data_IF_220173435078
#
_entry.id   IF_220173435078
#
_cell.length_a   1.000
_cell.length_b   1.000
_cell.length_c   1.000
_cell.angle_alpha   90.00
_cell.angle_beta   90.00
_cell.angle_gamma   90.00
#
_symmetry.space_group_name_H-M   'P 1'
#
loop_
_entity.id
_entity.type
_entity.pdbx_description
1 polymer ?
#
# COMPACT_ATOMS: atom_id res chain seq x y z
N UNK A 1 7.46 4.15 18.51
CA UNK A 1 6.70 4.44 17.66
C UNK A 1 6.82 3.85 16.65
N UNK A 2 5.32 3.67 16.21
CA UNK A 2 4.56 2.00 14.98
C UNK A 2 5.15 3.22 13.98
N UNK A 3 4.48 2.35 12.78
CA UNK A 3 4.98 2.78 11.05
C UNK A 3 4.06 3.59 11.10
N UNK A 4 2.95 3.52 11.96
CA UNK A 4 1.77 4.70 11.54
C UNK A 4 2.13 6.03 12.09
N UNK A 5 2.47 6.21 12.86
CA UNK A 5 3.50 7.54 13.67
C UNK A 5 4.32 8.04 12.55
N UNK A 6 5.10 7.65 11.54
CA UNK A 6 6.00 7.78 10.92
C UNK A 6 5.53 8.64 9.34
N UNK A 7 4.51 7.41 9.10
CA UNK A 7 3.76 7.72 7.48
C UNK A 7 2.71 8.56 7.67
N UNK A 8 1.85 8.49 9.08
CA UNK A 8 0.67 9.25 9.07
C UNK A 8 0.64 10.71 9.30
N UNK A 9 1.94 11.14 9.67
CA UNK A 9 2.66 12.35 9.45
C UNK A 9 3.22 13.58 8.62
N UNK A 10 3.64 12.38 7.27
CA UNK A 10 3.99 12.78 6.15
C UNK A 10 3.46 13.10 4.93
N UNK A 11 1.81 12.38 4.94
CA UNK A 11 1.19 12.55 3.85
C UNK A 11 -0.43 13.61 3.36
N UNK A 12 -1.17 13.88 4.47
CA UNK A 12 -2.27 14.67 4.39
C UNK A 12 -1.79 16.18 4.19
N UNK A 13 -0.14 16.25 4.86
CA UNK A 13 0.44 18.01 5.02
C UNK A 13 0.91 18.31 4.00
N UNK A 14 1.21 17.41 2.84
CA UNK A 14 2.05 18.43 1.26
C UNK A 14 0.82 19.05 0.91
N UNK A 15 0.89 20.07 0.63
CA UNK A 15 0.05 20.95 -0.12
C UNK A 15 0.19 21.32 -1.61
N UNK A 16 1.53 20.78 -2.29
CA UNK A 16 1.27 20.36 -3.40
C UNK A 16 1.00 19.23 -3.77
N UNK A 17 0.47 18.28 -2.74
CA UNK A 17 0.15 16.73 -3.18
C UNK A 17 -1.40 16.72 -4.29
N UNK A 18 -1.64 16.56 -5.23
CA UNK A 18 -2.92 15.97 -5.94
C UNK A 18 -2.73 15.20 -6.98
N UNK A 19 -3.38 13.86 -5.87
CA UNK A 19 -3.23 12.72 -6.81
C UNK A 19 -4.41 13.21 -8.24
N UNK A 20 -3.87 13.12 -9.56
CA UNK A 20 -4.73 13.64 -10.55
C UNK A 20 -5.91 12.86 -11.17
N UNK A 21 -5.61 11.21 -10.95
CA UNK A 21 -6.66 11.14 -11.26
C UNK A 21 -7.52 9.98 -9.92
N UNK A 22 -8.97 10.39 -9.37
CA UNK A 22 -9.67 9.51 -8.25
C UNK A 22 -9.52 8.26 -8.23
N UNK A 23 -9.29 7.48 -9.13
CA UNK A 23 -9.34 6.18 -9.26
C UNK A 23 -7.44 5.63 -8.81
N UNK A 24 -6.63 6.81 -8.84
CA UNK A 24 -4.93 6.37 -8.62
C UNK A 24 -5.18 5.92 -7.39
N UNK A 25 -3.73 4.98 -6.99
CA UNK A 25 -4.09 4.35 -5.65
C UNK A 25 -2.55 4.47 -5.34
N UNK A 26 -1.83 5.27 -4.48
CA UNK A 26 -0.92 5.29 -3.72
C UNK A 26 -0.23 4.56 -2.91
N UNK A 27 0.82 3.84 -3.18
CA UNK A 27 1.03 2.32 -2.27
C UNK A 27 2.27 2.80 -1.96
N UNK A 28 2.41 2.84 -0.25
CA UNK A 28 3.88 2.89 0.27
C UNK A 28 4.03 2.10 0.96
N UNK A 29 5.22 1.13 0.94
CA UNK A 29 5.85 -0.08 1.53
C UNK A 29 6.75 0.06 2.08
N UNK A 30 7.04 -1.18 3.06
CA UNK A 30 8.12 -1.62 3.98
C UNK A 30 8.53 -3.46 4.36
N UNK A 31 9.87 -3.29 3.49
CA UNK A 31 9.61 -4.84 3.55
C UNK A 31 10.52 -5.20 5.04
N UNK A 32 10.08 -5.85 5.40
CA UNK A 32 11.04 -6.70 6.70
C UNK A 32 11.22 -7.78 6.57
N UNK A 33 12.16 -8.46 7.46
CA UNK A 33 12.33 -10.27 7.20
C UNK A 33 11.42 -11.16 6.78
N UNK A 34 9.97 -11.08 7.70
CA UNK A 34 9.31 -11.77 6.87
C UNK A 34 7.72 -11.43 6.51
N UNK A 35 7.45 -9.70 6.74
CA UNK A 35 6.63 -9.24 6.55
C UNK A 35 6.78 -8.01 5.42
N UNK A 36 5.69 -7.67 4.62
CA UNK A 36 5.50 -6.32 3.91
C UNK A 36 4.50 -5.61 4.11
N UNK A 37 4.87 -4.53 4.92
CA UNK A 37 3.22 -3.44 5.55
C UNK A 37 3.21 -2.74 4.55
N UNK A 38 2.27 -2.32 4.22
CA UNK A 38 1.19 -1.62 3.17
C UNK A 38 0.27 -0.60 3.75
N UNK A 39 0.78 0.82 2.85
CA UNK A 39 -0.10 1.89 2.93
C UNK A 39 -0.66 2.46 1.97
N UNK A 40 -1.64 1.96 1.83
CA UNK A 40 -2.69 2.89 0.71
C UNK A 40 -3.69 4.13 0.50
N UNK A 41 -3.19 5.34 -0.36
CA UNK A 41 -3.51 6.37 0.01
C UNK A 41 -4.20 6.25 -1.53
N UNK A 42 -6.13 6.54 -1.59
CA UNK A 42 -6.57 7.08 -2.49
C UNK A 42 -7.66 8.30 -2.06
N UNK A 43 -7.70 9.03 -3.79
CA UNK A 43 -8.83 10.24 -2.81
C UNK A 43 -10.54 9.38 -3.44
N UNK A 44 -11.23 8.31 -4.20
CA UNK A 44 -12.17 7.54 -4.85
C UNK A 44 -12.41 5.86 -4.22
N UNK A 45 -12.04 6.09 -2.80
CA UNK A 45 -11.99 4.50 -2.21
C UNK A 45 -10.99 3.72 -2.72
N UNK A 46 -10.78 3.64 -4.07
CA UNK A 46 -9.97 2.50 -4.95
C UNK A 46 -9.05 2.23 -4.22
N UNK A 47 -8.81 2.20 -3.08
CA UNK A 47 -7.42 1.85 -2.12
C UNK A 47 -7.75 -0.08 -1.33
N UNK A 48 -9.27 -0.20 -1.09
CA UNK A 48 -9.66 -1.18 -0.82
C UNK A 48 -9.54 -2.10 -1.87
N UNK A 49 -10.60 -1.98 -2.54
CA UNK A 49 -10.27 -2.59 -4.55
C UNK A 49 -8.96 -3.41 -4.65
N UNK A 50 -7.46 -1.90 -4.54
CA UNK A 50 -6.59 -2.85 -4.77
C UNK A 50 -5.76 -3.40 -3.53
N UNK A 51 -6.05 -2.63 -2.47
CA UNK A 51 -5.83 -3.81 -1.70
C UNK A 51 -6.14 -5.12 -1.67
N UNK A 52 -7.51 -5.69 -2.04
CA UNK A 52 -8.10 -6.84 -2.08
C UNK A 52 -7.39 -7.98 -3.48
N UNK A 53 -6.92 -6.89 -4.45
CA UNK A 53 -5.97 -7.42 -5.42
C UNK A 53 -4.57 -7.80 -5.00
N UNK A 54 -4.13 -6.86 -4.19
CA UNK A 54 -2.75 -7.20 -3.96
C UNK A 54 -2.74 -8.53 -3.22
N UNK A 55 -3.54 -8.42 -1.98
CA UNK A 55 -3.45 -9.96 -1.30
C UNK A 55 -3.89 -11.20 -1.83
N UNK A 56 -4.27 -10.83 -2.89
CA UNK A 56 -4.43 -12.23 -4.28
C UNK A 56 -3.36 -12.44 -4.52
N UNK A 57 -2.77 -11.53 -5.39
CA UNK A 57 -1.49 -11.88 -6.29
C UNK A 57 -0.35 -12.25 -5.24
N UNK A 58 -0.24 -11.77 -3.61
CA UNK A 58 0.85 -12.35 -2.92
C UNK A 58 0.61 -13.41 -2.64
N UNK A 59 -0.51 -14.15 -2.33
CA UNK A 59 -0.73 -15.63 -2.48
C UNK A 59 0.04 -15.77 -3.32
N UNK A 60 -0.39 -15.58 -4.78
CA UNK A 60 0.05 -16.40 -5.98
C UNK A 60 1.74 -16.48 -6.01
N UNK A 61 2.37 -15.32 -5.52
CA UNK A 61 3.55 -15.40 -5.72
C UNK A 61 4.59 -16.51 -4.72
N UNK A 62 3.26 -16.30 -3.57
CA UNK A 62 4.25 -16.99 -2.60
C UNK A 62 4.14 -18.46 -2.57
N UNK A 63 2.99 -18.98 -3.22
CA UNK A 63 2.56 -20.73 -3.80
C UNK A 63 4.09 -20.69 -4.85
N UNK A 64 4.07 -19.58 -5.68
CA UNK A 64 5.19 -19.75 -6.72
C UNK A 64 6.66 -20.30 -5.91
N UNK A 65 6.88 -19.31 -5.25
CA UNK A 65 7.95 -19.65 -4.80
C UNK A 65 8.78 -20.99 -4.08
N UNK A 66 7.15 -21.07 -2.81
CA UNK A 66 7.06 -22.06 -2.45
C UNK A 66 7.14 -23.73 -2.81
N UNK A 67 7.26 -23.52 -4.15
CA UNK A 67 7.04 -24.70 -5.03
C UNK A 67 8.57 -25.13 -5.63
N UNK A 68 9.17 -24.09 -5.31
CA UNK A 68 11.23 -23.70 -5.79
C UNK A 68 11.63 -24.51 -4.62
#
# INVERSE_FOLDING_TARGET
MYLEDRLALRLPENPDYTMADPESVRMNYMVNDNIVEVMLVCPGGGAERFQATLNREALIVNVIVQLR
#
